data_IF_592125391388
#
_entry.id   IF_592125391388
#
_cell.length_a   1.000
_cell.length_b   1.000
_cell.length_c   1.000
_cell.angle_alpha   90.00
_cell.angle_beta   90.00
_cell.angle_gamma   90.00
#
_symmetry.space_group_name_H-M   'P 1'
#
loop_
_entity.id
_entity.type
_entity.pdbx_description
1 polymer ?
#
# COMPACT_ATOMS: atom_id res chain seq x y z
N UNK A 1 -26.16 -0.90 12.20
CA UNK A 1 -25.30 -0.78 12.97
C UNK A 1 -23.89 -0.70 12.73
N UNK A 2 -23.33 0.62 12.57
CA UNK A 2 -22.60 1.62 11.73
C UNK A 2 -21.54 0.50 12.62
N UNK A 3 -20.36 0.25 11.90
CA UNK A 3 -18.94 -0.92 12.53
C UNK A 3 -18.19 -0.03 12.76
N UNK A 4 -18.16 1.51 12.48
CA UNK A 4 -17.25 2.47 13.06
C UNK A 4 -18.00 3.21 13.49
N UNK A 5 -17.12 3.64 15.17
CA UNK A 5 -18.09 5.05 16.33
C UNK A 5 -17.64 6.38 15.55
N UNK A 6 -18.05 7.72 16.19
CA UNK A 6 -18.04 8.71 15.54
C UNK A 6 -16.36 8.99 15.60
N UNK A 7 -15.75 8.52 16.66
CA UNK A 7 -14.29 9.03 16.10
C UNK A 7 -13.71 8.26 14.61
N UNK A 8 -14.16 7.14 14.29
CA UNK A 8 -13.70 6.51 13.01
C UNK A 8 -13.97 7.28 11.91
N UNK A 9 -15.49 8.02 11.93
CA UNK A 9 -16.16 8.69 10.60
C UNK A 9 -15.59 9.65 10.80
N UNK A 10 -15.32 10.66 11.73
CA UNK A 10 -14.54 11.90 11.34
C UNK A 10 -12.88 11.52 10.77
N UNK A 11 -12.72 10.29 11.73
CA UNK A 11 -10.95 10.63 10.45
C UNK A 11 -10.79 10.23 9.26
N UNK A 12 -11.73 9.11 9.37
CA UNK A 12 -12.67 9.17 7.72
C UNK A 12 -13.41 10.61 6.67
N UNK A 13 -13.58 11.27 7.49
CA UNK A 13 -14.02 12.76 6.81
C UNK A 13 -12.86 13.39 6.56
N UNK A 14 -11.70 13.12 7.13
CA UNK A 14 -10.40 14.25 7.13
C UNK A 14 -9.75 13.53 6.09
N UNK A 15 -9.52 12.02 6.01
CA UNK A 15 -8.71 11.39 4.86
C UNK A 15 -9.52 11.78 3.70
N UNK A 16 -10.86 11.90 3.44
CA UNK A 16 -11.54 11.79 2.25
C UNK A 16 -11.96 13.24 1.66
N UNK A 17 -11.78 14.09 2.70
CA UNK A 17 -11.73 15.81 2.31
C UNK A 17 -10.46 15.87 1.91
N UNK A 18 -9.05 15.73 2.19
CA UNK A 18 -8.00 15.66 1.95
C UNK A 18 -7.77 14.94 0.69
N UNK A 19 -8.07 14.14 0.33
CA UNK A 19 -8.38 13.44 -1.06
C UNK A 19 -8.80 13.97 -2.19
N UNK A 20 -10.27 14.76 -1.53
CA UNK A 20 -11.03 15.35 -2.75
C UNK A 20 -10.84 17.05 -3.07
N UNK A 21 -9.66 17.15 -2.59
CA UNK A 21 -8.96 18.70 -2.39
C UNK A 21 -6.78 18.57 -3.03
N UNK A 22 -6.48 17.68 -2.55
CA UNK A 22 -5.17 17.49 -2.30
C UNK A 22 -4.98 16.52 -3.65
N UNK A 23 -5.74 15.25 -4.32
CA UNK A 23 -5.23 14.35 -4.71
C UNK A 23 -6.09 14.40 -5.85
N UNK A 24 -7.54 14.05 -6.19
CA UNK A 24 -8.42 13.88 -6.64
C UNK A 24 -8.20 15.20 -8.09
N UNK A 25 -7.84 16.08 -7.96
CA UNK A 25 -7.89 17.16 -9.21
C UNK A 25 -6.52 16.74 -10.16
N UNK A 26 -5.69 16.15 -9.55
CA UNK A 26 -4.34 16.43 -9.99
C UNK A 26 -4.15 14.66 -10.29
N UNK A 27 -5.00 14.03 -10.36
CA UNK A 27 -4.42 12.57 -10.05
C UNK A 27 -4.43 11.72 -11.41
N UNK A 28 -5.07 12.21 -12.48
CA UNK A 28 -5.00 12.26 -14.32
C UNK A 28 -3.65 12.68 -14.67
N UNK A 29 -3.19 13.99 -14.35
CA UNK A 29 -1.55 14.42 -14.63
C UNK A 29 -0.74 14.25 -14.03
N UNK A 30 -1.27 13.50 -12.63
CA UNK A 30 0.59 12.64 -12.37
C UNK A 30 0.27 11.43 -12.89
N UNK A 31 -0.39 10.42 -13.06
CA UNK A 31 -0.48 9.17 -14.12
C UNK A 31 0.12 9.37 -15.05
N UNK A 32 -0.15 10.33 -16.04
CA UNK A 32 0.16 10.60 -17.57
C UNK A 32 1.60 11.28 -17.26
N UNK A 33 2.11 11.84 -16.46
CA UNK A 33 3.45 12.04 -16.16
C UNK A 33 4.34 11.10 -14.96
N UNK A 34 3.52 10.89 -14.83
CA UNK A 34 4.57 9.42 -14.06
C UNK A 34 5.39 10.46 -12.40
N UNK A 35 4.81 11.94 -11.99
CA UNK A 35 5.19 11.96 -11.33
C UNK A 35 4.47 12.83 -10.03
N UNK A 36 4.63 12.75 -8.66
CA UNK A 36 4.22 13.17 -7.77
C UNK A 36 4.83 14.00 -6.89
N UNK A 37 4.28 15.56 -7.02
CA UNK A 37 5.01 16.31 -5.98
C UNK A 37 5.05 16.08 -4.58
N UNK A 38 6.80 15.50 -3.88
CA UNK A 38 7.10 15.20 -2.50
C UNK A 38 6.11 16.17 -1.35
N UNK A 39 5.75 17.00 -1.25
CA UNK A 39 5.14 18.10 -0.84
C UNK A 39 3.88 17.33 -0.59
N UNK A 40 3.16 16.62 -1.58
CA UNK A 40 1.70 15.96 -1.01
C UNK A 40 2.27 14.38 0.00
N UNK A 41 3.48 14.15 0.50
CA UNK A 41 3.62 13.48 1.50
C UNK A 41 3.43 14.51 2.81
N UNK A 42 4.31 15.94 2.29
CA UNK A 42 4.57 16.31 4.01
C UNK A 42 2.88 16.73 4.21
N UNK A 43 2.12 17.40 3.48
CA UNK A 43 0.60 17.32 3.63
C UNK A 43 0.03 16.88 4.17
N UNK A 44 0.41 15.08 3.61
CA UNK A 44 -0.59 13.53 4.16
C UNK A 44 -0.26 13.75 6.31
N UNK A 45 1.17 14.10 5.75
CA UNK A 45 2.13 13.91 7.63
C UNK A 45 1.19 15.19 8.09
N UNK A 46 0.82 16.55 7.72
CA UNK A 46 0.41 17.23 8.13
C UNK A 46 -1.04 16.91 8.97
N UNK A 47 -2.29 16.54 8.09
CA UNK A 47 -3.05 15.52 8.87
C UNK A 47 -3.24 14.64 9.16
N UNK A 48 -1.83 13.99 9.62
CA UNK A 48 -1.53 12.51 10.40
C UNK A 48 -1.68 11.33 9.58
N UNK A 49 -1.77 11.45 8.17
CA UNK A 49 -1.56 10.39 7.53
C UNK A 49 -0.37 9.21 7.37
N UNK A 50 0.74 9.80 7.96
CA UNK A 50 1.59 9.23 7.61
C UNK A 50 2.55 8.51 8.73
N UNK A 51 1.59 8.56 9.99
CA UNK A 51 1.99 8.19 11.02
C UNK A 51 0.90 7.25 11.52
N UNK A 52 -0.40 7.11 11.27
CA UNK A 52 -1.23 6.74 12.01
C UNK A 52 -1.23 5.87 13.43
N UNK A 53 -0.72 4.84 13.06
CA UNK A 53 -0.98 3.50 14.41
C UNK A 53 0.57 4.01 15.25
N UNK A 54 1.44 4.97 14.86
CA UNK A 54 2.44 5.36 15.52
C UNK A 54 2.39 6.18 16.64
N UNK A 55 2.99 5.74 18.12
CA UNK A 55 2.65 6.20 19.12
C UNK A 55 2.43 7.38 19.28
N UNK A 56 2.07 8.64 19.73
CA UNK A 56 2.48 9.96 20.03
C UNK A 56 3.81 10.66 20.46
N UNK A 57 4.42 9.73 20.87
CA UNK A 57 5.56 10.01 21.83
C UNK A 57 6.63 9.87 20.46
N UNK A 58 6.61 9.10 19.86
CA UNK A 58 7.60 9.47 17.88
C UNK A 58 6.74 10.24 16.94
N UNK A 59 5.84 10.82 17.37
CA UNK A 59 5.33 12.18 16.71
C UNK A 59 3.84 11.62 15.59
N UNK A 60 3.44 10.09 15.64
CA UNK A 60 2.60 9.50 15.32
C UNK A 60 0.86 9.86 15.79
N UNK A 61 -0.38 9.54 15.46
CA UNK A 61 -1.59 9.60 16.21
C UNK A 61 -1.95 8.57 16.40
N UNK A 62 -1.37 7.94 17.12
CA UNK A 62 -2.13 6.56 18.12
C UNK A 62 -3.06 6.33 18.31
N UNK A 63 -3.40 6.08 16.02
CA UNK A 63 -5.03 5.41 15.87
C UNK A 63 -4.81 3.89 15.57
N UNK A 64 -6.33 3.48 16.09
CA UNK A 64 -6.57 2.21 15.99
C UNK A 64 -6.11 1.70 14.10
N UNK A 65 -6.14 0.02 14.26
CA UNK A 65 -5.77 -0.63 12.49
C UNK A 65 -6.90 0.15 11.55
N UNK A 66 -8.54 -0.04 12.56
CA UNK A 66 -9.74 0.28 11.61
C UNK A 66 -9.72 1.80 10.94
N UNK A 67 -9.37 2.63 12.00
CA UNK A 67 -9.11 4.13 11.54
C UNK A 67 -7.95 4.01 10.16
N UNK A 68 -6.71 3.31 10.45
CA UNK A 68 -6.07 3.17 9.46
C UNK A 68 -6.76 2.78 8.21
N UNK A 69 -7.18 1.94 7.53
CA UNK A 69 -7.97 1.16 6.90
C UNK A 69 -8.91 1.90 6.05
N UNK A 70 -9.85 2.86 6.95
CA UNK A 70 -10.78 3.35 6.84
C UNK A 70 -10.09 5.04 5.57
N UNK A 71 -9.12 5.36 6.37
CA UNK A 71 -7.91 6.21 5.43
C UNK A 71 -7.72 5.78 4.13
N UNK A 72 -7.16 4.46 4.31
CA UNK A 72 -6.66 3.99 2.88
C UNK A 72 -7.77 3.45 2.03
N UNK A 73 -9.15 3.40 2.54
CA UNK A 73 -9.99 3.27 1.55
C UNK A 73 -10.23 4.63 0.88
N UNK A 74 -10.29 5.85 1.83
CA UNK A 74 -10.49 7.23 1.49
C UNK A 74 -9.23 7.91 0.10
N UNK A 75 -8.08 7.18 0.75
CA UNK A 75 -7.25 8.15 -0.40
C UNK A 75 -6.87 7.03 -1.63
N UNK A 76 -7.05 5.48 -1.52
CA UNK A 76 -7.15 4.91 -2.35
C UNK A 76 -8.59 5.33 -3.96
N UNK A 77 -9.22 5.70 -2.99
CA UNK A 77 -10.19 6.30 -4.06
C UNK A 77 -10.18 7.39 -4.74
N UNK A 78 -8.94 8.24 -4.58
CA UNK A 78 -8.67 9.44 -4.92
C UNK A 78 -7.56 8.68 -5.79
N UNK A 79 -6.81 8.05 -5.79
CA UNK A 79 -5.02 7.26 -6.38
C UNK A 79 -4.79 5.98 -5.70
N UNK A 80 -5.10 4.87 -6.14
CA UNK A 80 -4.27 3.84 -5.49
C UNK A 80 -2.92 3.35 -5.70
N UNK A 81 -1.55 4.25 -6.46
CA UNK A 81 -0.64 4.20 -6.33
C UNK A 81 0.17 5.62 -4.88
N UNK A 82 -0.51 6.25 -4.58
CA UNK A 82 -0.57 7.52 -3.67
C UNK A 82 -0.82 6.74 -2.35
N UNK A 83 -1.96 5.99 -2.14
CA UNK A 83 -2.20 4.77 -1.47
C UNK A 83 -1.24 3.97 -0.85
N UNK A 84 -0.42 3.54 -1.78
CA UNK A 84 0.68 2.56 -1.85
C UNK A 84 1.48 2.89 -1.28
N UNK A 85 1.92 4.24 -1.43
CA UNK A 85 3.47 4.56 -0.67
C UNK A 85 2.85 5.38 0.73
N UNK A 86 1.46 5.52 1.27
CA UNK A 86 0.91 5.77 2.44
C UNK A 86 1.62 4.87 2.98
N UNK A 87 1.11 3.65 2.44
CA UNK A 87 1.20 2.40 3.30
C UNK A 87 2.25 1.76 3.66
N UNK A 88 3.14 1.67 2.86
CA UNK A 88 4.57 1.02 3.06
C UNK A 88 5.08 2.18 3.69
N UNK A 89 4.84 3.14 3.91
CA UNK A 89 5.68 4.32 5.31
C UNK A 89 4.56 3.97 6.44
N UNK A 90 3.51 3.56 6.11
CA UNK A 90 2.84 2.95 7.90
C UNK A 90 3.22 1.85 8.58
N UNK A 91 2.96 0.61 7.14
CA UNK A 91 3.37 -0.87 7.72
C UNK A 91 3.69 -1.30 6.47
N UNK A 92 5.02 -1.65 6.30
CA UNK A 92 5.40 -2.78 7.29
C UNK A 92 6.47 -1.95 7.84
N UNK A 93 6.88 -0.36 7.58
CA UNK A 93 8.18 -0.02 7.85
C UNK A 93 8.16 0.68 9.19
N UNK A 94 7.29 1.84 9.10
CA UNK A 94 7.07 2.58 10.83
C UNK A 94 6.74 1.90 11.70
N UNK A 95 5.63 0.98 11.59
CA UNK A 95 5.14 -0.16 12.31
C UNK A 95 6.42 -1.16 12.90
N UNK A 96 6.86 -1.63 12.36
CA UNK A 96 8.37 -2.46 12.12
C UNK A 96 9.22 -2.07 13.59
N UNK A 97 9.85 -0.80 13.07
CA UNK A 97 10.44 0.09 13.72
C UNK A 97 10.06 0.29 14.99
N UNK A 98 8.85 0.39 15.68
CA UNK A 98 8.01 0.87 16.83
C UNK A 98 7.95 -0.34 17.62
N UNK A 99 7.75 -2.06 16.84
CA UNK A 99 7.42 -2.81 17.38
C UNK A 99 9.11 -3.49 17.91
N UNK A 100 10.11 -3.65 17.08
CA UNK A 100 11.80 -4.19 17.39
C UNK A 100 12.57 -3.35 17.45
N UNK A 101 12.70 -1.97 16.56
CA UNK A 101 13.08 -0.89 16.54
C UNK A 101 14.17 -0.66 18.12
N UNK A 102 15.37 -0.54 18.49
CA UNK A 102 15.51 -0.41 19.29
C UNK A 102 15.65 1.26 19.81
N UNK A 103 15.90 1.71 20.61
CA UNK A 103 15.12 3.17 20.91
C UNK A 103 15.70 4.39 20.69
N UNK A 104 17.24 4.12 19.88
CA UNK A 104 17.46 4.97 18.94
C UNK A 104 17.49 4.98 17.33
N UNK A 105 16.72 3.75 17.12
CA UNK A 105 16.44 3.37 15.87
C UNK A 105 14.89 4.28 15.94
N UNK A 106 14.26 4.12 16.77
CA UNK A 106 12.74 5.05 17.27
C UNK A 106 13.06 6.44 17.05
N UNK A 107 13.90 6.94 17.72
CA UNK A 107 14.39 8.48 17.96
C UNK A 107 14.66 8.74 16.31
N UNK A 108 15.79 7.64 15.68
CA UNK A 108 16.16 8.23 14.63
C UNK A 108 15.51 8.55 13.40
N UNK A 109 14.30 7.47 13.14
CA UNK A 109 13.25 7.25 11.72
C UNK A 109 12.22 7.11 12.38
N UNK A 110 11.36 7.50 13.04
CA UNK A 110 9.96 7.42 13.52
C UNK A 110 9.24 8.54 12.95
N UNK A 111 10.08 9.84 13.57
CA UNK A 111 9.76 11.04 14.24
C UNK A 111 9.92 11.85 12.69
N UNK A 112 10.80 11.46 11.75
CA UNK A 112 10.88 11.93 10.76
C UNK A 112 9.59 11.41 9.37
N UNK A 113 9.59 9.87 9.64
CA UNK A 113 8.58 9.18 8.91
C UNK A 113 7.06 9.70 9.00
N UNK A 114 6.90 10.07 10.58
CA UNK A 114 5.62 10.53 10.96
C UNK A 114 5.14 11.60 10.63
N UNK A 115 6.50 13.03 10.44
CA UNK A 115 6.13 14.11 9.94
C UNK A 115 6.55 14.35 8.36
N UNK A 116 6.57 13.26 8.05
CA UNK A 116 6.62 13.11 5.94
C UNK A 116 8.07 13.68 5.48
N UNK A 117 8.98 14.25 6.72
CA UNK A 117 10.44 14.17 6.35
C UNK A 117 10.82 13.52 5.57
N UNK A 118 10.79 11.93 5.99
CA UNK A 118 10.87 11.19 5.34
C UNK A 118 10.24 10.08 4.87
N UNK A 119 10.25 9.31 4.06
CA UNK A 119 9.90 8.24 3.15
C UNK A 119 10.08 6.84 3.53
N UNK A 120 9.59 5.84 4.20
CA UNK A 120 10.07 4.58 4.40
C UNK A 120 9.63 3.46 3.19
N UNK A 121 10.71 2.54 2.60
CA UNK A 121 10.32 1.33 1.61
C UNK A 121 10.72 0.25 2.24
N UNK A 122 10.08 -0.59 1.66
CA UNK A 122 10.16 -2.42 1.84
C UNK A 122 10.88 -2.90 1.05
N UNK A 123 12.53 -3.64 1.39
CA UNK A 123 12.82 -4.55 0.17
C UNK A 123 13.04 -5.73 0.54
N UNK A 124 11.85 -6.52 0.28
CA UNK A 124 12.03 -7.66 0.32
C UNK A 124 12.28 -8.91 -1.04
N UNK A 125 11.07 -8.53 -1.47
CA UNK A 125 11.27 -9.12 -3.19
C UNK A 125 12.42 -9.11 -4.04
N UNK A 126 12.63 -10.03 -4.75
CA UNK A 126 13.73 -10.23 -6.00
C UNK A 126 13.76 -10.18 -7.39
N UNK A 127 14.70 -10.50 -8.33
CA UNK A 127 13.87 -10.61 -9.53
C UNK A 127 13.51 -11.84 -9.54
N UNK A 128 14.03 -13.21 -9.13
CA UNK A 128 13.77 -14.59 -9.04
C UNK A 128 12.97 -15.01 -7.97
N UNK A 129 12.56 -14.40 -6.69
CA UNK A 129 11.70 -14.48 -6.02
C UNK A 129 10.62 -13.67 -5.39
N UNK A 130 8.87 -13.96 -5.49
CA UNK A 130 8.11 -12.62 -4.75
C UNK A 130 7.45 -13.73 -3.87
N UNK A 131 6.68 -14.86 -4.72
CA UNK A 131 5.85 -15.81 -3.54
C UNK A 131 6.98 -16.34 -2.23
N UNK A 132 7.92 -16.89 -3.08
CA UNK A 132 8.19 -17.41 -2.24
C UNK A 132 9.45 -16.57 -1.64
N UNK A 133 9.05 -15.87 -0.33
CA UNK A 133 9.74 -14.91 0.50
C UNK A 133 11.31 -15.49 0.89
N UNK A 134 10.93 -16.74 1.43
CA UNK A 134 12.27 -17.42 1.93
C UNK A 134 13.18 -17.73 1.12
N UNK A 135 12.95 -17.70 -0.12
CA UNK A 135 13.70 -18.05 -1.43
C UNK A 135 14.61 -16.87 -1.49
N UNK A 136 14.80 -15.62 -1.19
CA UNK A 136 16.03 -14.42 -1.06
C UNK A 136 17.30 -14.80 -1.18
N UNK A 137 18.09 -14.21 -2.06
CA UNK A 137 19.64 -14.47 -2.28
C UNK A 137 20.37 -13.11 -1.47
N UNK A 138 19.75 -11.91 -1.77
CA UNK A 138 20.26 -10.69 -0.95
C UNK A 138 21.38 -10.95 0.17
N UNK A 139 22.66 -11.34 0.22
CA UNK A 139 23.42 -11.47 1.44
C UNK A 139 23.67 -9.99 2.17
N UNK A 140 23.83 -10.08 3.61
CA UNK A 140 24.42 -9.24 4.85
C UNK A 140 25.71 -10.29 5.35
N UNK A 141 26.85 -9.79 5.12
CA UNK A 141 27.99 -10.48 4.96
C UNK A 141 28.77 -9.06 6.40
N UNK A 142 29.01 -10.02 7.86
CA UNK A 142 29.82 -9.09 8.80
C UNK A 142 31.03 -8.76 8.53
N UNK A 143 31.46 -7.62 8.60
CA UNK A 143 32.35 -7.20 8.70
C UNK A 143 32.80 -6.62 9.52
N UNK A 144 33.51 -6.69 10.68
CA UNK A 144 33.48 -5.58 11.93
C UNK A 144 32.74 -5.47 12.34
N UNK A 145 32.63 -4.16 12.75
CA UNK A 145 31.40 -3.28 13.14
C UNK A 145 30.33 -3.04 12.84
N UNK A 146 30.65 -3.75 10.74
CA UNK A 146 29.76 -3.02 9.90
C UNK A 146 28.93 -4.49 9.49
N UNK A 147 27.85 -4.26 8.78
CA UNK A 147 27.22 -5.28 7.19
C UNK A 147 27.23 -4.40 6.16
N UNK A 148 28.54 -5.80 4.97
CA UNK A 148 28.28 -5.89 3.86
C UNK A 148 27.22 -6.22 2.98
N UNK A 149 25.90 -5.12 2.46
CA UNK A 149 24.50 -5.92 1.88
C UNK A 149 25.28 -5.65 0.19
N UNK A 150 25.34 -7.30 -0.03
CA UNK A 150 25.24 -6.87 -1.65
C UNK A 150 23.96 -7.90 -2.32
N UNK A 151 23.36 -7.72 -3.62
CA UNK A 151 22.14 -8.53 -3.71
C UNK A 151 21.36 -7.46 -4.57
N UNK A 152 20.28 -7.57 -5.26
CA UNK A 152 19.25 -6.83 -5.66
C UNK A 152 17.59 -7.22 -5.64
N UNK A 153 17.38 -6.18 -5.15
CA UNK A 153 15.81 -5.97 -5.01
C UNK A 153 14.58 -5.77 -6.54
N UNK A 154 13.65 -6.54 -6.75
CA UNK A 154 12.85 -5.70 -7.47
C UNK A 154 11.55 -5.41 -7.07
N UNK A 155 10.50 -4.97 -7.73
CA UNK A 155 8.99 -4.16 -7.44
C UNK A 155 9.20 -3.24 -6.22
N UNK A 156 10.19 -2.50 -5.99
CA UNK A 156 10.52 -2.02 -5.07
C UNK A 156 9.15 -0.51 -4.83
N UNK A 157 8.21 -0.65 -4.01
CA UNK A 157 7.78 0.96 -3.71
C UNK A 157 7.89 2.02 -3.28
N UNK A 158 8.02 2.96 -4.21
CA UNK A 158 8.96 4.24 -3.30
C UNK A 158 10.66 4.05 -3.40
N UNK A 159 11.04 2.59 -3.74
CA UNK A 159 12.39 2.91 -4.49
C UNK A 159 13.14 3.68 -4.65
N UNK A 160 12.93 5.33 -5.47
CA UNK A 160 13.70 6.11 -5.40
C UNK A 160 13.19 6.82 -4.94
N UNK A 161 12.03 7.33 -4.47
CA UNK A 161 11.51 8.35 -3.33
C UNK A 161 11.78 8.20 -2.15
N UNK A 162 11.95 7.28 -1.50
CA UNK A 162 12.39 6.73 0.00
C UNK A 162 13.58 7.41 0.47
N UNK A 163 13.30 7.62 1.93
CA UNK A 163 14.92 7.91 2.47
C UNK A 163 15.13 7.17 3.38
N UNK A 164 14.25 6.05 3.88
CA UNK A 164 14.66 5.21 4.33
C UNK A 164 14.14 3.83 4.09
N UNK A 165 14.96 2.94 4.01
CA UNK A 165 14.80 1.69 3.64
C UNK A 165 15.04 0.55 4.43
N UNK A 166 14.02 -0.39 4.98
CA UNK A 166 13.59 -1.44 5.37
C UNK A 166 14.13 -2.53 4.48
N UNK A 167 15.43 -3.36 4.68
CA UNK A 167 15.97 -4.17 3.96
C UNK A 167 16.10 -6.04 4.37
N UNK A 168 15.72 -6.68 3.74
CA UNK A 168 15.86 -7.89 4.19
C UNK A 168 16.78 -9.22 3.67
N UNK A 169 18.00 -9.50 4.46
CA UNK A 169 18.97 -9.88 4.10
C UNK A 169 19.32 -11.17 4.36
N UNK A 170 19.69 -12.50 3.79
CA UNK A 170 20.84 -12.92 4.20
C UNK A 170 21.74 -13.31 5.16
N UNK A 171 21.92 -13.32 6.44
CA UNK A 171 22.99 -13.13 7.34
C UNK A 171 23.61 -14.52 7.54
N UNK A 172 22.87 -15.59 7.77
CA UNK A 172 23.75 -16.83 7.59
C UNK A 172 22.94 -18.12 6.65
N UNK A 173 23.63 -18.32 5.66
CA UNK A 173 23.07 -19.07 4.58
C UNK A 173 22.61 -20.43 4.57
N UNK A 174 23.36 -21.19 5.94
CA UNK A 174 22.88 -22.05 6.95
C UNK A 174 21.67 -22.42 7.41
N UNK A 175 21.12 -21.32 7.97
CA UNK A 175 20.28 -20.89 9.15
C UNK A 175 18.57 -21.11 8.32
N UNK A 176 18.88 -20.96 6.77
CA UNK A 176 17.37 -21.32 6.31
C UNK A 176 16.79 -20.02 6.63
N UNK A 177 15.63 -20.40 6.90
CA UNK A 177 14.38 -19.07 7.43
C UNK A 177 14.83 -18.37 8.58
N UNK A 178 15.87 -18.85 9.45
CA UNK A 178 16.35 -18.36 10.97
C UNK A 178 17.50 -17.83 10.41
N UNK A 179 18.17 -17.67 8.67
CA UNK A 179 19.29 -16.89 8.59
C UNK A 179 19.00 -15.67 7.79
N UNK A 180 18.18 -15.22 8.22
CA UNK A 180 17.24 -14.03 7.01
C UNK A 180 17.09 -13.15 8.47
N UNK A 181 17.40 -11.90 8.50
CA UNK A 181 17.59 -10.40 9.16
C UNK A 181 17.09 -9.42 8.34
N UNK A 182 16.43 -8.46 8.91
CA UNK A 182 16.29 -7.31 8.83
C UNK A 182 17.10 -5.99 8.73
N UNK A 183 17.35 -4.86 8.53
CA UNK A 183 18.48 -3.91 8.41
C UNK A 183 17.00 -2.46 7.85
N UNK A 184 17.93 -1.53 8.93
CA UNK A 184 17.02 -0.21 8.86
C UNK A 184 17.89 0.78 8.31
N UNK A 185 18.15 1.14 7.00
CA UNK A 185 18.95 2.37 7.24
C UNK A 185 18.66 3.51 6.00
N UNK A 186 19.31 4.91 5.92
CA UNK A 186 19.32 5.34 4.78
C UNK A 186 19.34 5.15 3.22
N UNK A 187 18.35 5.36 2.40
CA UNK A 187 18.93 5.17 1.30
C UNK A 187 19.67 5.90 0.35
N UNK A 188 20.72 6.92 1.29
CA UNK A 188 21.35 8.30 0.71
C UNK A 188 22.88 7.56 0.89
N UNK A 189 23.18 6.64 0.95
CA UNK A 189 24.09 5.09 1.13
C UNK A 189 24.61 4.96 -0.09
N UNK A 190 25.84 4.78 -0.51
CA UNK A 190 26.86 5.38 -1.97
C UNK A 190 26.70 4.01 -2.40
N UNK A 191 26.43 2.64 -1.83
CA UNK A 191 26.07 1.35 -1.85
C UNK A 191 24.01 1.31 -2.89
N UNK A 192 23.57 2.06 -2.29
CA UNK A 192 22.07 2.09 -2.29
C UNK A 192 22.06 2.45 -3.78
N UNK A 193 21.58 1.50 -4.87
CA UNK A 193 22.03 2.07 -6.41
C UNK A 193 20.28 1.48 -7.17
N UNK A 194 19.51 2.42 -7.14
CA UNK A 194 18.47 2.19 -8.41
C UNK A 194 19.01 2.23 -9.75
N UNK A 195 18.46 1.04 -10.13
CA UNK A 195 18.86 0.57 -11.32
C UNK A 195 18.41 0.92 -12.64
N UNK A 196 16.57 0.62 -12.16
CA UNK A 196 15.55 0.95 -12.80
C UNK A 196 14.06 1.32 -12.19
N UNK A 197 13.73 2.15 -13.18
CA UNK A 197 12.00 2.46 -12.68
C UNK A 197 11.40 1.66 -13.67
N UNK A 198 10.41 0.93 -12.55
CA UNK A 198 9.66 0.06 -13.72
C UNK A 198 8.39 1.03 -14.82
N UNK A 199 8.24 0.58 -16.05
CA UNK A 199 7.42 0.78 -16.73
C UNK A 199 5.81 -0.09 -15.96
N UNK A 200 4.67 0.39 -15.40
CA UNK A 200 3.49 -0.23 -15.42
C UNK A 200 2.69 -0.15 -16.04
N UNK A 201 1.32 -0.65 -15.94
CA UNK A 201 0.00 -0.97 -16.24
C UNK A 201 -0.76 0.22 -15.49
N UNK A 202 -0.30 0.17 -14.07
CA UNK A 202 -1.12 1.05 -13.05
C UNK A 202 -0.27 1.44 -11.86
N UNK A 203 -0.69 1.77 -10.99
CA UNK A 203 -0.18 2.87 -10.06
C UNK A 203 1.18 4.11 -10.34
N UNK A 204 0.90 4.54 -11.68
CA UNK A 204 2.21 5.08 -11.91
C UNK A 204 2.47 6.68 -11.32
N UNK A 205 1.82 6.70 -10.49
CA UNK A 205 1.75 7.92 -9.46
C UNK A 205 2.60 7.29 -8.10
N UNK A 206 3.20 6.33 -8.19
CA UNK A 206 4.35 5.79 -7.10
C UNK A 206 5.30 5.07 -8.13
N UNK A 207 6.62 5.21 -7.72
CA UNK A 207 7.62 4.54 -8.25
C UNK A 207 7.79 3.70 -7.83
N UNK A 208 8.21 2.27 -8.98
CA UNK A 208 8.26 1.23 -8.34
C UNK A 208 9.67 1.04 -8.82
N UNK A 209 10.84 0.49 -8.22
CA UNK A 209 12.44 0.42 -8.73
C UNK A 209 12.87 -1.22 -8.37
N UNK A 210 13.92 -1.32 -9.24
CA UNK A 210 14.69 -2.51 -8.87
C UNK A 210 16.07 -1.64 -7.94
N UNK A 211 16.23 -2.19 -7.20
CA UNK A 211 17.38 -1.80 -6.59
C UNK A 211 18.97 -2.64 -6.17
N UNK A 212 19.91 -1.68 -6.44
CA UNK A 212 21.42 -2.91 -6.59
C UNK A 212 21.40 -2.82 -4.95
N UNK A 213 22.18 -3.38 -4.13
CA UNK A 213 22.75 -3.05 -3.08
C UNK A 213 24.50 -3.42 -3.66
N UNK A 214 25.17 -2.02 -3.57
CA UNK A 214 26.76 -2.72 -3.93
C UNK A 214 28.09 -2.77 -3.27
N UNK A 215 28.20 -3.96 -2.63
CA UNK A 215 28.82 -3.58 -1.47
C UNK A 215 28.36 -2.71 -0.59
N UNK A 216 26.86 -2.45 0.11
CA UNK A 216 26.28 -1.44 0.66
C UNK A 216 26.74 -1.50 2.11
N UNK A 217 27.98 -0.35 2.50
CA UNK A 217 27.99 -0.77 3.96
C UNK A 217 26.97 0.30 4.88
N UNK A 218 26.68 -0.71 5.62
CA UNK A 218 25.69 -0.35 7.03
C UNK A 218 26.57 -0.59 8.26
N UNK A 219 26.23 0.46 9.43
CA UNK A 219 26.53 0.21 10.49
C UNK A 219 25.80 -1.31 11.22
N UNK A 220 26.72 -1.95 12.48
CA UNK A 220 26.01 -3.20 12.89
C UNK A 220 24.54 -2.96 13.97
N UNK A 221 24.61 -1.89 13.89
CA UNK A 221 23.40 -1.06 14.79
C UNK A 221 21.88 -0.62 13.51
N UNK A 222 22.17 -0.58 12.54
CA UNK A 222 21.47 -0.60 11.36
C UNK A 222 20.64 -2.17 11.57
N UNK A 223 20.70 -3.43 12.21
CA UNK A 223 20.33 -4.18 12.20
C UNK A 223 18.71 -4.07 13.03
N UNK A 224 17.40 -4.38 12.65
CA UNK A 224 16.26 -4.16 13.00
C UNK A 224 15.74 -5.50 13.85
N UNK A 225 15.96 -5.17 14.76
CA UNK A 225 15.71 -6.25 15.91
C UNK A 225 16.61 -7.25 16.03
N UNK A 226 16.46 -9.09 16.40
CA UNK A 226 17.59 -9.57 16.38
C UNK A 226 17.89 -10.39 15.01
N UNK A 227 19.19 -10.57 15.24
CA UNK A 227 19.97 -11.43 13.87
C UNK A 227 18.94 -12.59 13.68
N UNK A 228 18.76 -13.17 12.14
CA UNK A 228 18.01 -14.48 12.20
C UNK A 228 16.14 -14.08 11.82
N UNK A 229 15.65 -12.87 12.47
CA UNK A 229 14.72 -12.47 12.89
C UNK A 229 13.53 -11.57 11.80
N UNK A 230 14.38 -11.21 10.53
CA UNK A 230 14.15 -10.68 9.45
C UNK A 230 13.04 -11.16 8.81
N UNK A 231 12.92 -12.07 8.48
CA UNK A 231 11.98 -12.62 7.36
C UNK A 231 10.19 -12.58 8.38
N UNK A 232 10.67 -12.99 9.76
CA UNK A 232 9.42 -13.15 10.66
C UNK A 232 8.61 -11.61 10.77
N UNK A 233 9.75 -11.04 10.83
CA UNK A 233 9.51 -9.55 11.42
C UNK A 233 8.52 -8.84 9.81
N UNK A 234 9.51 -8.78 8.44
CA UNK A 234 8.53 -9.14 7.28
C UNK A 234 7.07 -9.67 7.09
N UNK A 235 6.58 -11.00 7.24
CA UNK A 235 5.79 -11.46 7.50
C UNK A 235 4.62 -11.18 8.25
N UNK A 236 4.84 -10.76 9.43
CA UNK A 236 4.49 -10.41 10.16
C UNK A 236 3.57 -9.53 9.98
N UNK A 237 4.41 -7.72 9.84
CA UNK A 237 3.54 -6.48 8.70
C UNK A 237 2.82 -6.80 7.59
N UNK A 238 3.51 -7.95 6.88
CA UNK A 238 2.71 -8.12 5.12
C UNK A 238 1.01 -8.54 6.04
N UNK A 239 1.21 -9.17 6.98
CA UNK A 239 -0.42 -10.21 7.29
C UNK A 239 -1.30 -8.96 6.96
N UNK A 240 -0.90 -7.77 7.80
CA UNK A 240 -1.58 -6.52 8.49
C UNK A 240 -1.28 -5.55 7.09
N UNK A 241 -0.29 -5.95 5.81
CA UNK A 241 -0.97 -5.15 4.80
C UNK A 241 -2.35 -5.61 3.96
N UNK A 242 -2.52 -7.21 3.64
CA UNK A 242 -3.07 -7.44 3.44
C UNK A 242 -4.76 -6.75 3.52
N UNK A 243 -4.83 -6.50 5.18
CA UNK A 243 -6.05 -5.41 5.36
C UNK A 243 -6.23 -4.14 4.28
N UNK A 244 -4.73 -3.70 4.68
CA UNK A 244 -5.01 -1.93 4.04
C UNK A 244 -4.75 -2.38 2.36
N UNK A 245 -4.59 -3.87 2.01
CA UNK A 245 -4.64 -3.85 0.33
C UNK A 245 -6.72 -3.83 0.26
N UNK A 246 -6.85 -4.78 0.63
CA UNK A 246 -8.54 -4.98 0.88
C UNK A 246 -9.22 -3.76 1.21
N UNK A 247 -8.55 -2.71 1.70
CA UNK A 247 -9.15 -1.36 1.99
C UNK A 247 -8.84 -0.62 0.36
N UNK A 248 -8.05 -0.77 0.14
CA UNK A 248 -7.36 -0.11 -0.82
C UNK A 248 -8.28 -0.31 -2.43
N UNK A 249 -8.41 -1.71 -2.29
CA UNK A 249 -9.15 -2.38 -3.28
C UNK A 249 -10.86 -1.85 -3.53
N UNK A 250 -11.22 -1.69 -2.47
CA UNK A 250 -12.65 -1.57 -1.97
C UNK A 250 -12.80 0.40 -2.32
N UNK A 251 -11.49 0.90 -2.02
CA UNK A 251 -11.93 2.90 -2.05
C UNK A 251 -11.78 2.65 -3.86
N UNK A 252 -10.65 1.82 -4.94
CA UNK A 252 -10.70 2.15 -5.83
C UNK A 252 -12.02 1.32 -6.64
N UNK A 253 -12.36 0.31 -6.28
CA UNK A 253 -14.23 0.03 -6.68
C UNK A 253 -15.06 1.15 -6.18
N UNK A 254 -14.98 1.40 -5.20
CA UNK A 254 -16.11 2.74 -4.92
C UNK A 254 -16.20 3.42 -5.87
N UNK A 255 -14.66 4.42 -6.01
CA UNK A 255 -14.52 5.12 -7.61
C UNK A 255 -14.80 4.99 -8.53
N UNK A 256 -14.77 4.03 -9.14
CA UNK A 256 -15.17 3.49 -10.01
C UNK A 256 -16.99 2.98 -9.98
N UNK A 257 -17.93 2.88 -9.28
CA UNK A 257 -18.81 2.37 -9.15
C UNK A 257 -19.50 4.32 -9.37
N UNK A 258 -18.84 5.39 -8.48
CA UNK A 258 -19.26 6.49 -8.65
C UNK A 258 -19.16 6.65 -9.90
N UNK A 259 -17.83 7.05 -10.41
CA UNK A 259 -18.22 7.52 -12.06
C UNK A 259 -19.20 6.96 -13.00
N UNK A 260 -19.04 5.51 -13.04
CA UNK A 260 -19.98 4.88 -13.52
C UNK A 260 -21.79 5.41 -13.49
N UNK A 261 -22.02 5.44 -12.07
CA UNK A 261 -23.06 6.09 -11.10
C UNK A 261 -23.15 7.35 -11.91
N UNK A 262 -22.46 8.33 -11.89
CA UNK A 262 -22.81 9.71 -12.35
C UNK A 262 -22.89 9.59 -14.05
N UNK A 263 -21.82 9.14 -14.97
CA UNK A 263 -22.36 9.29 -15.72
C UNK A 263 -23.50 8.09 -16.43
N UNK A 264 -23.91 7.50 -16.02
CA UNK A 264 -25.50 6.87 -16.62
C UNK A 264 -26.62 7.73 -16.23
N UNK A 265 -26.49 8.84 -15.69
CA UNK A 265 -27.54 9.34 -15.22
C UNK A 265 -27.28 10.67 -16.22
N UNK A 266 -26.26 11.05 -17.09
CA UNK A 266 -26.17 12.22 -17.75
C UNK A 266 -26.00 11.78 -18.79
N UNK A 267 -25.87 10.15 -19.15
CA UNK A 267 -25.43 9.93 -21.00
C UNK A 267 -27.40 9.55 -21.13
N UNK A 268 -27.42 9.87 -22.10
CA UNK A 268 -29.14 9.12 -22.94
C UNK A 268 -28.38 8.25 -24.02
N UNK A 269 -29.52 7.37 -23.71
CA UNK A 269 -30.18 6.41 -25.20
C UNK A 269 -31.56 6.31 -25.23
N UNK A 270 -31.94 5.90 -25.97
CA UNK A 270 -32.97 5.25 -26.84
C UNK A 270 -34.34 6.63 -25.97
N UNK A 271 -33.48 7.96 -25.97
CA UNK A 271 -34.70 8.82 -25.47
C UNK A 271 -34.84 9.02 -24.06
N UNK A 272 -33.87 8.33 -23.16
CA UNK A 272 -33.77 8.47 -21.57
C UNK A 272 -32.06 8.74 -20.93
N UNK A 273 -31.78 8.62 -19.97
CA UNK A 273 -30.82 8.21 -19.26
C UNK A 273 -30.21 6.66 -19.26
N UNK A 274 -29.09 6.48 -19.19
CA UNK A 274 -29.33 4.88 -19.66
C UNK A 274 -29.25 4.59 -18.07
N UNK A 275 -29.14 5.15 -17.17
CA UNK A 275 -29.72 4.48 -15.73
C UNK A 275 -31.10 3.73 -15.51
N UNK A 276 -32.05 4.57 -16.20
CA UNK A 276 -33.70 3.96 -16.71
C UNK A 276 -33.48 2.76 -17.50
N UNK A 277 -32.36 1.70 -17.53
CA UNK A 277 -32.39 0.61 -18.22
C UNK A 277 -32.07 -0.40 -17.35
N UNK A 278 -32.75 -1.38 -16.82
CA UNK A 278 -32.81 -2.62 -16.30
C UNK A 278 -31.71 -2.85 -15.94
N UNK A 279 -30.81 -3.14 -17.40
CA UNK A 279 -29.53 -3.68 -17.61
C UNK A 279 -28.54 -3.03 -16.84
N UNK A 280 -28.77 -1.98 -16.85
CA UNK A 280 -27.63 -0.69 -16.20
C UNK A 280 -27.83 -0.82 -14.64
N UNK A 281 -28.80 -0.35 -14.24
CA UNK A 281 -29.18 -0.55 -12.85
C UNK A 281 -29.16 -1.77 -12.17
N UNK A 282 -29.33 -2.93 -12.60
CA UNK A 282 -29.25 -3.89 -11.92
C UNK A 282 -27.22 -4.39 -11.84
N UNK A 283 -26.26 -4.00 -13.11
CA UNK A 283 -24.97 -3.99 -13.23
C UNK A 283 -24.26 -2.68 -11.75
N UNK A 284 -25.16 -1.69 -11.79
CA UNK A 284 -24.55 -0.69 -10.50
C UNK A 284 -25.07 -1.34 -9.46
N UNK A 285 -26.04 -2.00 -9.51
CA UNK A 285 -26.82 -2.92 -7.79
C UNK A 285 -25.64 -3.75 -7.20
N UNK A 286 -25.45 -4.26 -8.32
CA UNK A 286 -24.58 -5.71 -8.13
C UNK A 286 -22.73 -5.11 -7.66
N UNK A 287 -22.51 -4.12 -8.47
CA UNK A 287 -21.47 -3.41 -8.01
C UNK A 287 -21.17 -2.96 -6.80
N UNK A 288 -22.26 -2.33 -6.12
CA UNK A 288 -22.50 -1.72 -4.77
C UNK A 288 -22.65 -2.80 -3.91
N UNK A 289 -23.16 -3.64 -4.02
CA UNK A 289 -23.67 -5.22 -3.30
C UNK A 289 -22.18 -5.49 -3.16
N UNK A 290 -21.28 -6.27 -4.17
CA UNK A 290 -20.10 -6.34 -4.21
C UNK A 290 -19.01 -5.30 -3.07
N UNK A 291 -18.66 -3.98 -3.31
CA UNK A 291 -17.75 -3.13 -2.63
C UNK A 291 -18.63 -3.66 -1.25
N UNK A 292 -19.68 -3.61 -0.60
CA UNK A 292 -19.97 -3.42 0.25
C UNK A 292 -19.84 -5.02 1.44
N UNK A 293 -19.81 -6.14 0.72
CA UNK A 293 -19.75 -7.40 1.09
C UNK A 293 -17.89 -7.26 1.87
N UNK A 294 -17.04 -6.82 0.40
CA UNK A 294 -15.60 -6.40 1.05
C UNK A 294 -15.47 -5.67 1.73
N UNK A 295 -16.44 -4.60 1.73
CA UNK A 295 -15.82 -3.49 2.94
C UNK A 295 -16.25 -4.37 3.88
N UNK A 296 -17.14 -5.17 4.73
CA UNK A 296 -17.47 -6.06 5.95
C UNK A 296 -16.57 -6.60 6.28
N UNK A 297 -15.65 -7.66 5.11
CA UNK A 297 -14.52 -8.59 5.34
C UNK A 297 -13.50 -7.86 5.68
N UNK A 298 -13.14 -6.65 5.32
CA UNK A 298 -11.78 -6.15 5.79
C UNK A 298 -12.04 -5.40 7.29
N UNK A 299 -13.40 -5.08 7.62
CA UNK A 299 -13.59 -4.30 8.61
C UNK A 299 -13.50 -5.26 9.85
N UNK A 300 -14.20 -6.87 9.69
CA UNK A 300 -13.70 -7.61 10.51
C UNK A 300 -13.03 -8.20 10.68
N UNK A 301 -12.19 -8.31 9.92
CA UNK A 301 -10.28 -8.45 9.79
C UNK A 301 -9.33 -7.56 10.93
N UNK A 302 -10.03 -6.01 10.37
CA UNK A 302 -9.60 -4.51 11.11
C UNK A 302 -9.63 -4.69 12.35
N UNK A 303 -11.31 -5.11 12.73
CA UNK A 303 -11.50 -5.02 14.53
C UNK A 303 -11.06 -6.11 14.85
N UNK A 304 -10.59 -7.35 14.49
CA UNK A 304 -10.22 -8.41 15.01
C UNK A 304 -8.92 -8.35 15.73
N UNK A 305 -7.64 -7.20 14.81
CA UNK A 305 -6.48 -7.00 14.99
C UNK A 305 -6.54 -5.87 16.24
N UNK A 306 -7.58 -5.07 16.31
CA UNK A 306 -7.89 -3.73 16.85
C UNK A 306 -7.82 -4.80 18.76
N UNK A 307 -8.55 -5.64 18.69
CA UNK A 307 -8.69 -6.58 19.75
C UNK A 307 -7.45 -7.35 20.13
N UNK A 308 -5.94 -6.93 19.66
CA UNK A 308 -5.29 -8.39 19.49
C UNK A 308 -5.45 -9.54 19.36
N UNK A 309 -6.12 -10.21 18.41
CA UNK A 309 -6.89 -11.02 17.86
C UNK A 309 -6.15 -11.47 16.58
N UNK A 310 -6.17 -12.93 16.85
CA UNK A 310 -5.50 -13.51 15.44
C UNK A 310 -6.55 -13.17 14.39
N UNK A 311 -5.93 -12.92 12.80
CA UNK A 311 -6.84 -12.65 11.70
C UNK A 311 -6.32 -12.93 11.10
N UNK A 312 -5.24 -14.13 10.48
CA UNK A 312 -4.74 -14.03 9.31
C UNK A 312 -5.31 -14.61 7.93
N UNK A 313 -6.14 -15.51 8.81
CA UNK A 313 -6.93 -16.11 7.62
C UNK A 313 -7.84 -15.32 6.88
N UNK A 314 -8.90 -14.10 7.88
CA UNK A 314 -9.82 -12.70 7.66
C UNK A 314 -8.88 -12.14 6.92
N UNK A 315 -7.90 -11.62 6.90
CA UNK A 315 -6.95 -11.23 6.40
C UNK A 315 -7.29 -11.53 4.71
N UNK A 316 -6.85 -12.57 4.87
CA UNK A 316 -6.26 -13.48 3.58
C UNK A 316 -7.58 -13.42 2.68
N UNK A 317 -8.67 -13.61 3.43
CA UNK A 317 -10.22 -13.93 2.69
C UNK A 317 -10.72 -12.19 2.06
N UNK A 318 -10.82 -10.90 2.90
CA UNK A 318 -10.61 -9.81 2.85
C UNK A 318 -9.95 -9.64 1.57
N UNK A 319 -8.69 -9.93 1.08
CA UNK A 319 -7.58 -9.50 0.52
C UNK A 319 -7.76 -9.85 -0.76
N UNK A 320 -8.16 -11.54 -0.64
CA UNK A 320 -8.87 -12.15 -2.31
C UNK A 320 -9.84 -12.01 -2.44
N UNK A 321 -10.79 -11.71 -1.95
CA UNK A 321 -12.00 -10.91 -2.05
C UNK A 321 -12.57 -9.67 -2.90
N UNK A 322 -11.78 -8.93 -2.30
CA UNK A 322 -11.63 -7.05 -2.39
C UNK A 322 -10.88 -7.14 -3.73
N UNK A 323 -9.61 -7.51 -3.71
CA UNK A 323 -8.88 -7.21 -4.93
C UNK A 323 -9.59 -7.71 -6.14
N UNK A 324 -10.36 -9.34 -6.40
CA UNK A 324 -10.85 -9.98 -7.35
C UNK A 324 -12.09 -8.93 -7.97
N UNK A 325 -13.07 -8.51 -6.75
CA UNK A 325 -14.17 -8.17 -6.89
C UNK A 325 -13.46 -6.40 -7.79
N UNK A 326 -12.81 -5.64 -7.18
CA UNK A 326 -12.46 -4.22 -7.59
C UNK A 326 -12.23 -4.68 -9.08
N UNK A 327 -11.24 -5.70 -9.41
CA UNK A 327 -10.93 -5.61 -10.86
C UNK A 327 -12.79 -5.81 -11.84
N UNK A 328 -13.49 -7.07 -11.54
CA UNK A 328 -14.70 -6.85 -12.33
C UNK A 328 -15.62 -6.16 -12.17
N UNK A 329 -15.42 -4.70 -10.43
CA UNK A 329 -16.55 -3.78 -10.64
C UNK A 329 -15.70 -2.65 -11.34
N UNK A 330 -14.14 -2.44 -11.69
CA UNK A 330 -13.58 -1.45 -12.66
C UNK A 330 -13.95 -2.05 -14.10
N UNK A 331 -14.00 -3.02 -14.72
CA UNK A 331 -14.16 -3.40 -15.81
C UNK A 331 -15.86 -2.67 -15.98
N UNK A 332 -16.90 -3.04 -14.99
CA UNK A 332 -18.10 -3.02 -15.48
C UNK A 332 -18.32 -1.34 -15.41
N UNK A 333 -17.05 -0.49 -14.71
CA UNK A 333 -17.45 0.93 -14.90
C UNK A 333 -17.40 1.41 -16.42
N UNK A 334 -15.81 0.48 -16.87
CA UNK A 334 -15.36 0.48 -18.18
C UNK A 334 -16.78 0.65 -19.38
N UNK A 335 -17.52 -0.83 -19.25
CA UNK A 335 -18.36 -1.21 -19.93
C UNK A 335 -19.85 -0.14 -19.83
N UNK A 336 -19.62 0.05 -18.81
CA UNK A 336 -21.08 1.16 -18.53
C UNK A 336 -20.71 2.71 -19.34
N UNK A 337 -19.64 2.91 -19.04
CA UNK A 337 -19.21 3.81 -20.20
C UNK A 337 -18.95 3.62 -21.31
N UNK A 338 -19.22 2.47 -22.03
CA UNK A 338 -18.93 2.63 -23.74
C UNK A 338 -17.84 3.04 -24.16
N UNK A 339 -17.90 3.29 -25.20
CA UNK A 339 -16.47 3.44 -26.34
C UNK A 339 -15.84 4.52 -25.27
N UNK A 340 -16.73 5.47 -24.30
CA UNK A 340 -15.99 6.98 -23.57
C UNK A 340 -14.65 6.21 -22.43
N UNK A 341 -15.67 4.56 -21.82
CA UNK A 341 -14.50 4.21 -21.02
C UNK A 341 -13.12 3.64 -21.34
N UNK A 342 -13.55 3.75 -22.47
CA UNK A 342 -11.75 3.25 -23.21
C UNK A 342 -10.84 4.25 -23.23
N UNK A 343 -11.23 5.72 -23.54
CA UNK A 343 -10.59 7.08 -23.36
C UNK A 343 -9.95 7.53 -21.93
N UNK A 344 -8.84 8.16 -21.93
CA UNK A 344 -8.23 8.78 -20.78
C UNK A 344 -8.76 10.38 -20.25
N UNK A 345 -9.67 10.36 -21.17
CA UNK A 345 -10.58 11.54 -20.63
C UNK A 345 -11.55 11.17 -19.07
N UNK A 346 -11.93 9.67 -18.93
CA UNK A 346 -12.52 9.59 -18.39
C UNK A 346 -11.61 8.74 -16.96
N UNK A 347 -11.75 8.80 -15.63
CA UNK A 347 -11.40 8.18 -14.89
C UNK A 347 -11.00 6.47 -14.71
N UNK A 348 -12.60 6.14 -15.23
CA UNK A 348 -12.40 4.40 -15.22
C UNK A 348 -11.13 3.78 -15.98
N UNK A 349 -10.73 4.18 -16.83
CA UNK A 349 -9.63 3.37 -17.09
C UNK A 349 -8.51 3.29 -16.65
N UNK A 350 -7.87 4.82 -15.95
CA UNK A 350 -7.03 4.33 -14.72
C UNK A 350 -7.26 3.65 -13.91
N UNK A 351 -8.06 3.79 -13.09
CA UNK A 351 -8.93 2.90 -11.87
C UNK A 351 -9.02 1.21 -12.64
N UNK A 352 -8.87 0.81 -13.69
CA UNK A 352 -9.17 -0.66 -13.99
C UNK A 352 -7.55 -0.94 -14.28
N UNK A 353 -6.95 0.15 -14.52
CA UNK A 353 -4.90 -0.61 -14.63
C UNK A 353 -4.38 -0.33 -13.09
N UNK A 354 -4.81 0.51 -12.27
CA UNK A 354 -4.91 0.52 -10.79
C UNK A 354 -4.49 -0.52 -10.66
N UNK A 355 -6.26 -1.13 -10.26
CA UNK A 355 -6.86 -2.39 -9.13
C UNK A 355 -6.13 -3.49 -9.91
N UNK A 356 -5.66 -3.63 -10.77
CA UNK A 356 -5.15 -4.67 -11.54
C UNK A 356 -3.98 -5.48 -10.47
N UNK A 357 -3.22 -4.56 -10.26
CA UNK A 357 -2.04 -4.53 -8.91
C UNK A 357 -2.78 -5.66 -7.67
N UNK A 358 -3.94 -5.20 -7.29
CA UNK A 358 -3.97 -5.74 -5.63
C UNK A 358 -4.33 -7.05 -5.72
N UNK A 359 -4.39 -7.91 -6.87
CA UNK A 359 -4.36 -9.73 -6.72
C UNK A 359 -2.92 -10.24 -6.85
N UNK A 360 -1.97 -8.67 -6.95
CA UNK A 360 -0.83 -9.86 -7.25
C UNK A 360 0.31 -9.22 -6.06
N UNK A 361 0.50 -8.36 -5.38
CA UNK A 361 1.50 -7.33 -4.75
C UNK A 361 0.55 -8.30 -2.94
N UNK A 362 1.68 -7.93 -2.01
CA UNK A 362 1.32 -8.66 -0.85
C UNK A 362 0.87 -9.85 -0.33
N UNK A 363 1.19 -10.91 -1.22
CA UNK A 363 0.88 -12.42 -2.02
C UNK A 363 -0.19 -11.97 -2.68
N UNK A 364 0.12 -12.92 -3.79
CA UNK A 364 -1.20 -13.13 -5.19
C UNK A 364 -2.59 -14.16 -4.64
N UNK A 365 -3.42 -13.71 -5.41
CA UNK A 365 -4.69 -14.44 -5.08
C UNK A 365 -4.53 -15.88 -4.60
N UNK A 366 -3.68 -16.35 -5.38
CA UNK A 366 -3.22 -18.27 -5.01
C UNK A 366 -2.09 -18.53 -3.88
N UNK A 367 -1.63 -17.48 -3.45
CA UNK A 367 -1.36 -17.31 -1.89
C UNK A 367 -2.00 -16.86 -1.10
N UNK A 368 -3.35 -16.43 -1.36
CA UNK A 368 -4.22 -15.74 -0.43
C UNK A 368 -5.23 -17.01 0.04
N UNK A 369 -5.35 -18.20 -1.17
CA UNK A 369 -6.16 -19.49 -0.83
C UNK A 369 -5.58 -20.38 -0.32
#
# INVERSE_FOLDING_TARGET
MTLAGADHEAIRQVARSFAEREITPFAAEWDRTESVPRELYNKMAEVGLMGMMIDPEWGGSGLDFTSYVLAMEEISAADGGIANVMAANNSPVAIAIQQVGSDQQKRDYLTRLTSGEWIGSIHLTEPHTGSDASAITTRATRDGDEWVLTGTKAFITAGALSDVAMIIAVTDPDGGKRGISAFITPTDNPGYRVLAKENKLGHRTNDTCQIAFDEMRVPASDMLGEEGRGLGIALSNLSLGRIGVAAQAVGGARAALAAAHSYAKERETFGRPIIDHQAIAFKLADMATQIEAARQLYFHAAGLRDRGLECAREAAMAKLFASEMAERVASEAIQIHGGYGFLNDYPVEKIYRDVRVYQIYEGTSEVQK
#
